data_IF_548132613843
#
_entry.id   IF_548132613843
#
_cell.length_a   1.000
_cell.length_b   1.000
_cell.length_c   1.000
_cell.angle_alpha   90.00
_cell.angle_beta   90.00
_cell.angle_gamma   90.00
#
_symmetry.space_group_name_H-M   'P 1'
#
loop_
_entity.id
_entity.type
_entity.pdbx_description
1 polymer ?
#
# COMPACT_ATOMS: atom_id res chain seq x y z
N UNK A 1 3.78 21.62 -9.93
CA UNK A 1 5.54 21.37 -9.01
C UNK A 1 4.78 20.77 -7.47
N UNK A 2 5.60 19.58 -6.86
CA UNK A 2 4.92 19.82 -5.70
C UNK A 2 6.55 20.26 -5.02
N UNK A 3 6.21 21.52 -4.54
CA UNK A 3 7.82 21.94 -3.55
C UNK A 3 7.48 20.81 -2.56
N UNK A 4 8.93 20.31 -2.26
CA UNK A 4 9.47 19.80 -1.22
C UNK A 4 8.92 18.50 -0.91
N UNK A 5 8.66 17.45 -2.15
CA UNK A 5 8.06 16.07 -2.03
C UNK A 5 9.53 15.64 -2.01
N UNK A 6 9.82 14.68 -0.85
CA UNK A 6 10.81 13.97 -0.69
C UNK A 6 10.73 12.42 -0.54
N UNK A 7 9.65 12.08 -1.07
CA UNK A 7 9.13 11.08 -0.84
C UNK A 7 8.61 10.19 -2.60
N UNK A 8 9.45 8.80 -2.98
CA UNK A 8 9.15 7.68 -3.92
C UNK A 8 8.46 6.93 -3.80
N UNK A 9 7.52 5.94 -4.68
CA UNK A 9 7.25 4.74 -4.61
C UNK A 9 7.24 3.74 -5.81
N UNK A 10 7.65 3.28 -5.65
CA UNK A 10 7.63 2.06 -6.65
C UNK A 10 6.52 0.38 -6.40
N UNK A 11 6.75 -0.41 -7.08
CA UNK A 11 5.87 -1.33 -6.60
C UNK A 11 5.63 -1.61 -5.05
N UNK A 12 6.33 -2.47 -4.66
CA UNK A 12 6.65 -2.78 -3.16
C UNK A 12 7.95 -1.70 -2.88
N UNK A 13 8.81 -0.99 -3.57
CA UNK A 13 9.73 -0.21 -3.29
C UNK A 13 9.15 0.72 -2.61
N UNK A 14 9.48 1.72 -1.04
CA UNK A 14 9.57 3.26 -1.59
C UNK A 14 10.51 3.76 -0.40
N UNK A 15 10.74 4.97 -0.58
CA UNK A 15 11.82 5.84 -0.19
C UNK A 15 11.43 7.71 0.22
N UNK A 16 12.08 8.00 1.76
CA UNK A 16 11.84 9.33 1.63
C UNK A 16 13.52 9.63 1.84
N UNK A 17 13.90 10.51 1.23
CA UNK A 17 15.05 11.61 1.50
C UNK A 17 15.18 11.83 2.62
N UNK A 18 16.05 12.41 3.34
CA UNK A 18 16.30 13.21 4.32
C UNK A 18 15.51 15.09 4.11
N UNK A 19 15.14 15.66 5.18
CA UNK A 19 14.18 16.82 4.91
C UNK A 19 15.63 18.27 4.67
N UNK A 20 16.18 17.96 6.07
CA UNK A 20 17.57 19.01 5.91
C UNK A 20 19.23 18.62 5.72
N UNK A 21 18.67 17.33 5.09
CA UNK A 21 20.28 17.08 4.75
C UNK A 21 20.38 16.09 3.39
N UNK A 22 21.60 15.63 3.33
CA UNK A 22 21.60 14.65 1.97
C UNK A 22 21.38 12.99 2.46
N UNK A 23 20.95 12.41 1.36
CA UNK A 23 20.92 10.92 1.98
C UNK A 23 19.33 10.51 1.63
N UNK A 24 19.33 9.03 2.34
CA UNK A 24 17.76 8.52 2.26
C UNK A 24 17.54 8.57 3.93
N UNK A 25 16.83 8.92 4.32
CA UNK A 25 16.13 9.08 5.57
C UNK A 25 15.07 7.79 5.78
N UNK A 26 14.57 7.15 5.43
CA UNK A 26 13.82 5.90 5.08
C UNK A 26 13.53 4.74 3.78
N UNK A 27 13.73 3.81 3.66
CA UNK A 27 13.73 2.53 2.98
C UNK A 27 12.25 1.78 3.30
N UNK A 28 12.11 1.50 2.50
CA UNK A 28 10.53 -0.04 2.52
C UNK A 28 10.71 -0.22 1.44
N UNK A 29 10.51 -2.06 1.81
CA UNK A 29 10.58 -3.22 0.28
C UNK A 29 9.29 -3.88 1.19
N UNK A 30 7.80 -3.28 1.31
CA UNK A 30 6.63 -3.91 1.44
C UNK A 30 6.83 -4.03 2.93
N UNK A 31 6.54 -4.43 3.49
CA UNK A 31 6.39 -5.38 5.17
C UNK A 31 7.76 -5.88 5.17
N UNK A 32 8.36 -6.05 4.68
CA UNK A 32 10.05 -7.44 4.76
C UNK A 32 10.86 -6.68 5.26
N UNK A 33 11.08 -5.35 4.17
CA UNK A 33 12.49 -4.81 4.88
C UNK A 33 12.05 -3.29 5.15
N UNK A 34 12.27 -2.47 6.53
CA UNK A 34 12.80 -1.03 6.77
C UNK A 34 13.83 -0.45 7.07
N UNK A 35 14.82 0.59 6.26
CA UNK A 35 15.60 0.52 6.55
C UNK A 35 16.20 2.04 7.18
N UNK A 36 16.00 2.57 8.07
CA UNK A 36 16.14 4.13 8.89
C UNK A 36 17.59 4.16 8.36
N UNK A 37 17.44 5.98 8.39
CA UNK A 37 18.65 6.48 8.10
C UNK A 37 19.76 6.01 7.20
N UNK A 38 19.59 5.05 6.38
CA UNK A 38 20.16 4.32 5.36
C UNK A 38 21.45 5.06 4.35
N UNK A 39 21.36 5.72 3.80
CA UNK A 39 22.55 6.97 3.59
C UNK A 39 22.49 8.10 4.56
N UNK A 40 23.54 8.65 4.97
CA UNK A 40 23.67 9.93 5.52
C UNK A 40 24.98 10.88 5.23
N UNK A 41 24.56 12.05 4.58
CA UNK A 41 25.67 13.31 4.19
C UNK A 41 25.69 14.26 4.70
N UNK A 42 26.63 15.05 5.31
CA UNK A 42 26.24 16.63 5.47
C UNK A 42 25.92 17.35 4.24
N UNK A 43 25.28 18.21 4.69
CA UNK A 43 24.78 19.20 3.27
C UNK A 43 24.86 20.96 3.60
N UNK A 44 25.33 21.19 2.78
CA UNK A 44 24.76 22.80 2.56
C UNK A 44 23.71 23.03 2.61
N UNK A 45 22.89 24.47 2.50
CA UNK A 45 21.79 24.51 2.21
C UNK A 45 21.10 24.10 1.12
N UNK A 46 20.00 23.27 0.86
CA UNK A 46 19.38 22.93 0.28
C UNK A 46 18.64 24.50 -1.16
N UNK A 47 19.61 24.56 -2.14
CA UNK A 47 18.93 25.47 -3.21
C UNK A 47 17.80 25.20 -3.36
N UNK A 48 17.90 24.50 -4.26
CA UNK A 48 15.98 23.80 -5.02
C UNK A 48 16.08 22.41 -4.63
N UNK A 49 14.76 22.22 -5.02
CA UNK A 49 14.56 20.58 -4.86
C UNK A 49 13.00 20.77 -5.72
N UNK A 50 13.24 19.84 -6.89
CA UNK A 50 12.48 19.20 -7.94
C UNK A 50 11.63 17.67 -7.87
N UNK A 51 10.68 18.00 -7.46
CA UNK A 51 10.23 16.38 -7.62
C UNK A 51 9.09 16.59 -8.81
N UNK A 52 9.22 15.15 -9.87
CA UNK A 52 8.85 15.21 -11.21
C UNK A 52 8.66 13.67 -11.49
N UNK A 53 7.66 13.45 -12.80
CA UNK A 53 7.20 11.85 -12.73
C UNK A 53 8.76 11.46 -12.71
N UNK A 54 10.10 11.46 -13.13
CA UNK A 54 10.98 11.13 -13.37
C UNK A 54 12.11 10.50 -11.77
N UNK A 55 11.95 11.89 -10.77
CA UNK A 55 12.06 11.81 -9.39
C UNK A 55 12.67 12.75 -8.93
N UNK A 56 13.33 12.35 -8.06
CA UNK A 56 13.59 13.76 -7.01
C UNK A 56 14.65 14.09 -7.58
N UNK A 57 15.17 15.58 -8.03
CA UNK A 57 16.16 15.94 -7.96
C UNK A 57 16.42 17.31 -6.93
N UNK A 58 17.52 17.00 -5.64
CA UNK A 58 17.91 18.24 -5.08
C UNK A 58 19.42 18.62 -5.43
N UNK A 59 19.72 19.98 -5.05
CA UNK A 59 20.92 20.84 -5.63
C UNK A 59 21.12 21.52 -4.29
N UNK A 60 22.23 21.41 -4.16
CA UNK A 60 22.85 22.07 -2.81
C UNK A 60 24.01 23.03 -2.73
N UNK A 61 24.13 24.17 -1.95
CA UNK A 61 25.32 24.69 -2.14
C UNK A 61 27.02 23.95 -2.48
N UNK A 62 27.64 24.50 -3.12
CA UNK A 62 28.97 24.01 -3.64
C UNK A 62 28.74 22.82 -5.02
N UNK A 63 28.02 22.83 -5.84
CA UNK A 63 27.31 22.60 -6.77
C UNK A 63 27.35 20.94 -6.50
N UNK A 64 26.61 20.37 -5.43
CA UNK A 64 26.39 19.14 -5.49
C UNK A 64 24.80 18.31 -6.16
N UNK A 65 24.43 17.95 -6.65
CA UNK A 65 23.32 17.24 -6.63
C UNK A 65 22.92 15.85 -6.44
N UNK A 66 21.72 16.02 -5.93
CA UNK A 66 21.14 14.61 -5.34
C UNK A 66 20.34 14.22 -6.00
N UNK A 67 19.99 12.88 -6.79
CA UNK A 67 19.29 12.25 -7.37
C UNK A 67 18.75 11.04 -6.79
N UNK A 68 17.15 10.59 -7.02
CA UNK A 68 16.32 9.63 -6.79
C UNK A 68 15.46 9.55 -7.77
N UNK A 69 15.25 7.99 -7.96
CA UNK A 69 14.24 7.50 -8.82
C UNK A 69 13.75 5.77 -8.52
N UNK A 70 13.10 5.84 -8.36
CA UNK A 70 12.12 4.16 -8.50
C UNK A 70 11.88 4.10 -9.82
N UNK A 71 12.19 2.60 -10.15
CA UNK A 71 10.84 2.01 -11.34
C UNK A 71 10.66 0.61 -10.84
N UNK A 72 9.62 0.22 -10.86
CA UNK A 72 9.07 -1.21 -10.04
C UNK A 72 9.85 -1.51 -8.52
N UNK A 73 10.79 -2.25 -8.35
CA UNK A 73 11.03 -2.57 -6.91
C UNK A 73 12.75 -1.96 -7.01
N UNK A 74 12.95 -1.30 -8.17
CA UNK A 74 14.36 -0.82 -8.34
C UNK A 74 14.41 0.89 -8.29
N UNK A 75 15.30 0.53 -7.20
CA UNK A 75 15.42 2.31 -6.52
C UNK A 75 16.65 2.74 -6.59
N UNK A 76 17.20 3.62 -7.80
CA UNK A 76 18.56 4.09 -7.51
C UNK A 76 18.90 5.40 -6.94
N UNK A 77 19.61 5.97 -6.53
CA UNK A 77 20.12 6.47 -5.94
C UNK A 77 21.51 7.36 -6.09
N UNK A 78 21.65 8.62 -6.23
CA UNK A 78 23.11 9.66 -6.56
C UNK A 78 23.07 10.65 -6.28
N UNK A 79 24.31 11.17 -5.63
CA UNK A 79 25.11 11.78 -5.55
C UNK A 79 26.19 12.61 -6.47
N UNK A 80 26.20 13.86 -7.33
CA UNK A 80 27.62 13.91 -8.08
C UNK A 80 27.65 15.68 -7.30
N UNK A 81 29.20 15.95 -7.60
CA UNK A 81 29.96 17.09 -6.92
C UNK A 81 30.57 16.88 -5.15
N UNK A 82 29.54 15.48 -5.00
CA UNK A 82 29.72 15.12 -3.09
C UNK A 82 31.14 14.84 -2.79
N UNK A 83 32.11 15.70 -1.63
CA UNK A 83 33.38 15.24 -1.69
C UNK A 83 33.74 14.82 -0.06
N UNK A 84 32.65 15.32 0.78
CA UNK A 84 32.78 14.76 1.98
C UNK A 84 32.61 13.27 2.30
N UNK A 85 32.05 12.88 3.59
CA UNK A 85 32.22 11.76 3.89
C UNK A 85 30.49 11.53 3.76
N UNK A 86 30.45 10.32 3.65
CA UNK A 86 29.07 9.67 2.82
C UNK A 86 29.02 8.59 3.95
N UNK A 87 27.69 8.10 4.65
CA UNK A 87 27.86 7.11 5.41
C UNK A 87 27.12 6.20 4.89
N UNK A 88 26.70 5.03 4.79
CA UNK A 88 25.90 4.03 4.19
C UNK A 88 25.46 3.28 6.18
N UNK A 89 24.12 3.10 6.02
CA UNK A 89 24.10 2.25 7.48
C UNK A 89 22.69 1.09 7.22
N UNK A 90 23.48 0.36 6.73
CA UNK A 90 22.72 -1.13 6.75
C UNK A 90 22.58 -1.80 7.74
N UNK A 91 21.19 -2.31 7.95
CA UNK A 91 21.07 -3.32 9.44
C UNK A 91 22.00 -4.43 9.46
N UNK A 92 22.19 -4.74 11.02
CA UNK A 92 23.32 -5.47 11.39
C UNK A 92 22.98 -7.01 10.98
N UNK A 93 21.93 -7.33 10.44
CA UNK A 93 21.88 -8.79 9.74
C UNK A 93 22.34 -8.68 8.09
N UNK A 94 22.49 -7.86 7.73
CA UNK A 94 22.73 -7.39 6.21
C UNK A 94 23.85 -8.34 5.89
N UNK A 95 24.07 -9.07 5.22
CA UNK A 95 25.38 -9.92 4.61
C UNK A 95 26.00 -8.84 4.21
N UNK A 96 27.14 -8.43 3.60
CA UNK A 96 28.64 -7.92 3.39
C UNK A 96 28.86 -8.82 2.07
N UNK A 97 28.74 -8.35 0.99
CA UNK A 97 29.93 -8.85 0.29
C UNK A 97 31.02 -7.06 -0.24
N UNK A 98 32.06 -7.64 -0.72
CA UNK A 98 32.56 -6.37 -1.17
C UNK A 98 32.35 -5.26 -1.56
N UNK A 99 31.08 -5.08 -2.73
CA UNK A 99 30.39 -3.86 -2.83
C UNK A 99 28.73 -3.67 -2.51
N UNK A 100 28.68 -4.70 -1.94
CA UNK A 100 27.12 -5.12 -1.53
C UNK A 100 26.70 -5.72 -0.33
N UNK A 101 25.56 -5.27 -0.31
CA UNK A 101 24.89 -5.84 0.80
C UNK A 101 23.27 -6.62 0.64
N UNK A 102 23.26 -8.20 1.36
CA UNK A 102 22.27 -9.03 1.03
C UNK A 102 21.33 -9.08 2.21
N UNK A 103 20.04 -8.50 2.02
CA UNK A 103 19.48 -9.17 3.15
C UNK A 103 18.08 -10.19 2.71
N UNK A 104 17.92 -10.72 3.92
CA UNK A 104 16.76 -11.59 3.09
C UNK A 104 15.23 -11.53 4.21
N UNK A 105 14.25 -12.01 3.93
CA UNK A 105 13.04 -11.63 4.64
C UNK A 105 12.17 -12.47 3.86
N UNK A 106 11.57 -13.74 4.58
CA UNK A 106 10.04 -14.26 4.20
C UNK A 106 9.99 -15.05 2.53
N UNK A 107 11.19 -15.04 2.04
CA UNK A 107 11.51 -15.65 0.56
C UNK A 107 11.36 -14.21 -0.40
N UNK A 108 11.95 -12.54 0.46
CA UNK A 108 11.93 -11.97 -0.52
C UNK A 108 13.80 -11.49 -0.49
N UNK A 109 14.52 -11.03 -1.34
CA UNK A 109 16.00 -10.80 -1.47
C UNK A 109 16.09 -9.39 -1.83
N UNK A 110 16.72 -8.66 -0.92
CA UNK A 110 16.75 -6.60 -0.81
C UNK A 110 18.68 -6.81 -0.93
N UNK A 111 19.08 -6.52 -2.41
CA UNK A 111 20.44 -6.08 -2.64
C UNK A 111 20.38 -4.66 -2.74
N UNK A 112 21.93 -4.27 -1.97
CA UNK A 112 22.02 -3.05 -2.28
C UNK A 112 23.80 -2.93 -2.71
N UNK A 113 23.47 -2.84 -4.09
CA UNK A 113 25.00 -2.26 -4.72
C UNK A 113 25.38 -0.51 -4.40
N UNK A 114 26.43 -0.24 -4.45
CA UNK A 114 27.02 0.88 -4.30
C UNK A 114 28.13 1.03 -4.68
N UNK A 115 28.43 2.10 -5.79
CA UNK A 115 29.74 2.38 -5.91
C UNK A 115 30.44 3.91 -5.56
N UNK A 116 31.38 4.43 -5.13
CA UNK A 116 32.44 5.67 -4.74
C UNK A 116 33.07 5.65 -5.39
N UNK A 117 33.26 6.86 -6.05
CA UNK A 117 34.24 7.47 -6.78
C UNK A 117 34.71 8.88 -6.29
N UNK A 118 35.28 9.69 -6.73
CA UNK A 118 35.79 11.29 -6.49
C UNK A 118 34.52 11.88 -6.93
N UNK A 119 33.67 12.29 -6.23
CA UNK A 119 32.63 13.14 -6.22
C UNK A 119 31.54 12.52 -6.61
N UNK A 120 31.63 11.47 -6.84
CA UNK A 120 29.95 10.35 -7.42
C UNK A 120 29.89 9.74 -6.17
N UNK A 121 29.04 9.21 -5.82
CA UNK A 121 27.98 8.33 -5.04
C UNK A 121 27.10 7.56 -5.85
N UNK A 122 27.00 6.61 -6.10
CA UNK A 122 25.82 5.74 -6.47
C UNK A 122 25.30 4.77 -5.60
N UNK A 123 24.20 4.48 -5.81
CA UNK A 123 23.34 3.40 -4.66
C UNK A 123 22.02 3.03 -5.53
N UNK A 124 22.47 1.44 -5.68
CA UNK A 124 21.13 0.89 -6.06
C UNK A 124 20.69 -0.33 -5.29
N UNK A 125 18.99 -0.29 -5.05
CA UNK A 125 18.42 -1.17 -4.35
C UNK A 125 17.60 -1.64 -4.70
N UNK A 126 17.48 -3.24 -5.02
CA UNK A 126 16.92 -3.82 -5.77
C UNK A 126 15.93 -4.90 -4.34
N UNK A 127 15.22 -5.04 -4.71
CA UNK A 127 13.83 -6.53 -3.87
C UNK A 127 13.41 -7.42 -5.52
N UNK A 128 13.78 -8.69 -4.90
CA UNK A 128 13.08 -9.96 -5.74
C UNK A 128 13.38 -11.29 -4.93
N UNK A 129 12.37 -11.81 -5.18
CA UNK A 129 12.32 -13.22 -4.85
C UNK A 129 13.49 -14.03 -4.85
N UNK A 130 14.33 -14.13 -5.92
CA UNK A 130 14.90 -14.72 -5.99
C UNK A 130 16.95 -14.06 -6.16
N UNK A 131 17.77 -14.42 -4.90
CA UNK A 131 18.99 -13.93 -4.71
C UNK A 131 19.26 -13.51 -6.28
N UNK A 132 19.08 -14.19 -7.26
CA UNK A 132 20.42 -13.85 -8.32
C UNK A 132 19.74 -13.03 -8.78
N UNK A 133 18.24 -12.79 -9.56
CA UNK A 133 17.79 -11.58 -9.75
C UNK A 133 18.12 -10.69 -9.55
N UNK A 134 17.87 -10.48 -7.98
CA UNK A 134 18.36 -9.38 -7.40
C UNK A 134 19.38 -8.84 -7.30
N UNK A 135 20.90 -9.21 -7.40
CA UNK A 135 22.13 -9.13 -7.71
C UNK A 135 22.17 -8.82 -8.98
N UNK A 136 21.85 -9.37 -10.02
CA UNK A 136 21.79 -9.39 -11.56
C UNK A 136 21.18 -7.95 -12.09
N UNK A 137 20.43 -7.50 -11.31
CA UNK A 137 19.68 -6.99 -11.80
C UNK A 137 20.25 -5.36 -10.94
N UNK A 138 20.87 -5.22 -9.11
CA UNK A 138 20.98 -3.89 -8.87
C UNK A 138 22.52 -3.63 -9.82
N UNK A 139 23.44 -4.69 -9.93
CA UNK A 139 24.29 -4.72 -10.77
C UNK A 139 24.42 -3.83 -12.47
N UNK A 140 22.70 -4.32 -13.43
CA UNK A 140 22.67 -3.89 -14.44
C UNK A 140 21.86 -2.51 -14.27
N UNK A 141 21.61 -1.91 -13.21
CA UNK A 141 20.88 -0.67 -13.08
C UNK A 141 21.96 0.54 -12.18
N UNK A 142 22.79 0.20 -11.48
CA UNK A 142 23.92 1.18 -10.95
C UNK A 142 24.53 2.04 -11.39
N UNK A 143 24.53 1.87 -12.60
CA UNK A 143 24.76 3.72 -13.23
C UNK A 143 23.88 3.55 -14.31
N UNK A 144 22.66 3.50 -14.24
CA UNK A 144 21.72 3.12 -15.15
C UNK A 144 20.52 4.53 -14.99
N UNK A 145 20.60 5.64 -14.24
CA UNK A 145 19.91 6.23 -13.31
C UNK A 145 18.96 7.09 -14.54
N UNK A 146 19.38 7.57 -15.97
CA UNK A 146 18.88 8.20 -16.70
C UNK A 146 17.96 7.01 -17.31
N UNK A 147 18.26 5.85 -17.54
CA UNK A 147 17.31 4.39 -17.64
C UNK A 147 16.01 4.58 -17.15
N UNK A 148 16.17 4.31 -15.54
CA UNK A 148 14.96 4.01 -14.64
C UNK A 148 14.46 5.66 -14.87
N UNK A 149 15.06 6.60 -14.86
CA UNK A 149 14.03 8.35 -14.94
C UNK A 149 12.95 8.40 -16.00
N UNK A 150 13.23 7.40 -17.17
CA UNK A 150 12.57 7.92 -18.40
C UNK A 150 11.55 6.25 -18.22
N UNK A 151 12.49 5.63 -17.31
CA UNK A 151 11.34 4.27 -17.11
C UNK A 151 9.87 4.59 -16.88
N UNK A 152 10.09 5.18 -15.50
CA UNK A 152 9.39 5.79 -14.39
C UNK A 152 8.23 6.86 -15.44
N UNK A 153 9.00 7.53 -15.87
CA UNK A 153 8.01 9.22 -16.51
C UNK A 153 7.38 8.44 -17.25
N UNK A 154 7.62 7.52 -18.34
CA UNK A 154 6.88 6.97 -19.30
C UNK A 154 5.75 5.99 -18.71
N UNK A 155 6.26 4.94 -17.88
CA UNK A 155 4.72 4.73 -16.95
C UNK A 155 4.07 5.40 -16.46
N UNK A 156 4.13 6.74 -15.63
CA UNK A 156 3.57 7.79 -15.05
C UNK A 156 2.99 8.29 -16.18
N UNK A 157 2.98 9.10 -17.22
CA UNK A 157 2.73 9.70 -18.30
C UNK A 157 1.61 9.21 -18.89
N UNK A 158 1.71 7.93 -19.31
CA UNK A 158 0.92 6.23 -19.84
C UNK A 158 -0.45 6.62 -18.93
N UNK A 159 -0.21 6.32 -17.49
CA UNK A 159 -1.05 6.32 -16.42
C UNK A 159 -1.90 7.33 -16.38
N UNK A 160 -1.51 8.67 -16.22
CA UNK A 160 -2.02 9.95 -16.00
C UNK A 160 -2.74 10.28 -17.28
N UNK A 161 -2.59 9.57 -18.54
CA UNK A 161 -3.42 10.70 -19.64
C UNK A 161 -4.37 9.90 -19.92
N UNK A 162 -5.04 8.40 -19.02
CA UNK A 162 -6.10 8.29 -18.97
C UNK A 162 -7.48 8.97 -18.23
N UNK A 163 -6.74 9.80 -17.22
CA UNK A 163 -7.61 10.34 -16.21
C UNK A 163 -8.42 11.70 -16.54
N UNK A 164 -8.54 11.73 -17.65
CA UNK A 164 -9.12 13.21 -18.53
C UNK A 164 -9.23 14.40 -17.86
N UNK A 165 -8.58 14.72 -17.02
CA UNK A 165 -8.33 15.89 -16.18
C UNK A 165 -7.05 16.44 -16.49
N UNK A 166 -6.96 18.14 -16.68
CA UNK A 166 -6.14 18.92 -16.60
C UNK A 166 -5.95 19.92 -15.19
N UNK A 167 -6.85 19.95 -14.23
CA UNK A 167 -6.56 19.82 -12.95
C UNK A 167 -5.22 19.28 -12.46
N UNK A 168 -4.54 20.03 -11.66
CA UNK A 168 -2.99 19.53 -11.32
C UNK A 168 -3.36 18.99 -9.98
N UNK A 169 -4.07 19.13 -8.85
CA UNK A 169 -5.04 18.27 -7.78
C UNK A 169 -5.29 17.09 -8.12
N UNK A 170 -6.03 17.13 -8.83
CA UNK A 170 -6.84 15.53 -9.21
C UNK A 170 -5.86 14.80 -10.21
N UNK A 171 -4.65 15.71 -10.78
CA UNK A 171 -3.64 14.77 -11.25
C UNK A 171 -2.55 14.22 -10.69
N UNK A 172 -2.56 14.70 -9.38
CA UNK A 172 -1.68 14.42 -8.07
C UNK A 172 -2.57 13.32 -7.13
N UNK A 173 -3.90 14.02 -7.36
CA UNK A 173 -4.56 12.53 -6.19
C UNK A 173 -4.62 11.15 -7.06
N UNK A 174 -4.44 11.36 -8.49
CA UNK A 174 -4.42 10.24 -9.73
C UNK A 174 -3.07 9.53 -9.33
N UNK A 175 -2.16 10.31 -9.38
CA UNK A 175 -0.77 9.75 -9.37
C UNK A 175 -0.32 9.22 -7.89
N UNK A 176 -1.28 9.56 -6.73
CA UNK A 176 -0.53 9.15 -5.84
C UNK A 176 -1.44 7.79 -5.36
N UNK A 177 -3.07 7.33 -6.09
CA UNK A 177 -3.39 6.20 -6.03
C UNK A 177 -3.04 5.44 -7.38
N UNK A 178 -2.71 6.00 -8.22
CA UNK A 178 -1.99 4.63 -9.34
C UNK A 178 -0.82 3.96 -8.64
N UNK A 179 0.11 5.02 -7.94
CA UNK A 179 1.22 4.70 -7.97
C UNK A 179 1.79 4.04 -6.29
N UNK A 180 0.58 3.95 -5.38
CA UNK A 180 0.31 3.29 -4.47
C UNK A 180 -0.35 2.16 -4.56
N UNK A 181 -0.62 1.59 -6.05
CA UNK A 181 -1.17 0.23 -6.62
C UNK A 181 -0.35 -0.88 -6.89
N UNK A 182 -0.34 -2.02 -6.21
CA UNK A 182 1.39 -2.76 -6.32
C UNK A 182 0.37 -4.38 -6.78
N UNK A 183 1.28 -5.23 -7.50
CA UNK A 183 1.10 -6.46 -7.77
C UNK A 183 2.39 -7.46 -7.17
N UNK A 184 1.99 -8.36 -6.68
CA UNK A 184 2.61 -9.30 -6.33
C UNK A 184 2.49 -10.53 -6.41
N UNK A 185 3.31 -11.55 -5.84
CA UNK A 185 3.44 -12.74 -5.87
C UNK A 185 2.68 -13.35 -4.73
N UNK A 186 1.60 -13.55 -4.04
CA UNK A 186 1.25 -13.84 -3.21
C UNK A 186 -0.32 -15.32 -2.91
N UNK A 187 -0.15 -15.57 -2.09
CA UNK A 187 -1.47 -17.07 -2.06
C UNK A 187 -2.67 -16.60 -1.91
N UNK A 188 -3.06 -15.03 -1.38
CA UNK A 188 -4.49 -14.58 -1.43
C UNK A 188 -4.36 -13.50 -2.03
N UNK A 189 -3.67 -12.23 -2.31
CA UNK A 189 -3.41 -11.44 -3.35
C UNK A 189 -2.89 -11.47 -4.41
N UNK A 190 -3.96 -12.43 -4.98
CA UNK A 190 -3.85 -12.78 -6.57
C UNK A 190 -3.88 -11.66 -7.76
N UNK A 191 -4.74 -10.51 -7.27
CA UNK A 191 -5.07 -9.52 -8.14
C UNK A 191 -3.98 -7.92 -7.68
N UNK A 192 -4.22 -7.00 -8.44
CA UNK A 192 -3.84 -5.80 -7.93
C UNK A 192 -4.78 -5.16 -7.41
N UNK A 193 -4.11 -4.94 -6.13
CA UNK A 193 -4.35 -4.07 -5.02
C UNK A 193 -3.88 -2.87 -4.61
N UNK A 194 -4.62 -1.78 -4.32
CA UNK A 194 -3.99 -0.73 -3.41
C UNK A 194 -3.85 -0.47 -2.31
N UNK A 195 -2.48 -0.45 -1.96
CA UNK A 195 -2.16 0.26 0.01
C UNK A 195 -2.46 1.48 -0.04
N UNK A 196 -3.24 1.89 0.96
CA UNK A 196 -3.17 3.47 1.63
C UNK A 196 -2.07 3.97 1.42
N UNK A 197 -0.84 3.48 2.32
CA UNK A 197 0.16 4.46 2.19
C UNK A 197 1.69 3.36 2.33
N UNK A 198 2.34 3.26 1.22
CA UNK A 198 3.50 2.62 1.23
C UNK A 198 4.36 3.01 2.51
N UNK A 199 4.52 3.68 2.98
CA UNK A 199 5.21 4.22 4.49
C UNK A 199 4.46 4.19 5.93
N UNK A 200 3.55 3.76 5.54
CA UNK A 200 2.40 3.34 6.99
C UNK A 200 1.74 2.20 7.02
N UNK A 201 0.78 2.04 5.99
CA UNK A 201 -0.40 1.24 5.63
C UNK A 201 -0.03 0.48 4.10
N UNK A 202 0.90 -1.02 4.59
CA UNK A 202 1.58 -1.89 3.17
C UNK A 202 0.91 -2.36 3.14
N UNK A 203 -0.53 -2.93 3.68
CA UNK A 203 -1.07 -4.00 2.98
C UNK A 203 -2.70 -3.63 2.64
N UNK A 204 -3.37 -4.80 1.72
CA UNK A 204 -4.83 -4.57 1.59
C UNK A 204 -5.73 -4.12 2.74
N UNK A 205 -6.27 -3.18 2.59
CA UNK A 205 -7.76 -3.17 3.99
C UNK A 205 -8.34 -2.59 3.15
N UNK A 206 -10.01 -3.51 3.59
CA UNK A 206 -11.56 -3.96 3.41
C UNK A 206 -11.60 -2.20 2.55
N UNK A 207 -11.75 -1.28 3.92
CA UNK A 207 -12.78 -0.42 3.85
C UNK A 207 -12.02 0.65 2.31
N UNK A 208 -10.76 0.79 2.51
CA UNK A 208 -10.11 1.61 1.46
C UNK A 208 -9.77 0.77 0.67
N UNK A 209 -9.74 -0.13 0.54
CA UNK A 209 -10.59 -1.05 -1.36
C UNK A 209 -11.29 -0.60 -1.87
N UNK A 210 -12.60 -0.46 -0.65
CA UNK A 210 -13.40 0.04 -1.43
C UNK A 210 -13.38 1.17 -2.00
N UNK A 211 -12.97 2.20 -1.07
CA UNK A 211 -12.98 3.87 -1.24
C UNK A 211 -11.87 3.93 -2.61
N UNK A 212 -11.12 3.32 -2.46
CA UNK A 212 -10.14 3.22 -4.07
C UNK A 212 -10.84 2.47 -5.26
N UNK A 213 -11.40 1.35 -4.98
CA UNK A 213 -12.29 0.97 -5.98
C UNK A 213 -13.66 1.83 -6.65
N UNK A 214 -13.77 2.12 -6.35
CA UNK A 214 -15.10 3.33 -6.09
C UNK A 214 -14.30 4.56 -7.42
N UNK A 215 -13.20 5.30 -6.78
CA UNK A 215 -12.16 5.87 -7.74
C UNK A 215 -12.17 5.15 -9.16
N UNK A 216 -11.33 4.33 -8.68
CA UNK A 216 -11.02 3.31 -9.81
C UNK A 216 -12.05 2.99 -10.74
N UNK A 217 -12.82 2.87 -10.61
CA UNK A 217 -14.46 2.47 -11.87
C UNK A 217 -14.40 4.22 -12.50
N UNK A 218 -14.26 5.20 -12.06
CA UNK A 218 -13.91 6.30 -12.68
C UNK A 218 -13.05 6.23 -13.84
N UNK A 219 -11.62 4.97 -13.91
CA UNK A 219 -10.45 5.50 -14.47
C UNK A 219 -10.53 3.71 -15.57
N UNK A 220 -10.79 3.25 -14.60
CA UNK A 220 -10.65 1.51 -15.22
C UNK A 220 -11.17 0.26 -14.57
N UNK A 221 -12.37 0.04 -14.80
CA UNK A 221 -13.67 -0.72 -14.47
C UNK A 221 -12.39 -1.65 -13.70
N UNK A 222 -11.84 -2.45 -14.95
CA UNK A 222 -11.01 -3.72 -14.85
C UNK A 222 -10.53 -3.86 -13.33
N UNK A 223 -9.52 -2.50 -13.35
CA UNK A 223 -8.67 -2.44 -11.73
C UNK A 223 -10.02 -2.11 -10.63
N UNK A 224 -10.42 -1.36 -11.21
CA UNK A 224 -12.05 -1.11 -9.43
C UNK A 224 -12.25 -3.26 -9.18
N UNK A 225 -12.45 -4.08 -10.44
CA UNK A 225 -12.93 -4.97 -9.95
C UNK A 225 -11.92 -6.26 -9.27
N UNK A 226 -10.75 -5.80 -9.84
CA UNK A 226 -9.38 -6.79 -9.23
C UNK A 226 -9.08 -6.04 -7.77
N UNK A 227 -9.33 -4.90 -7.25
CA UNK A 227 -9.26 -4.09 -5.98
C UNK A 227 -10.35 -5.39 -5.05
N UNK A 228 -11.11 -5.41 -5.64
CA UNK A 228 -12.00 -5.80 -4.81
C UNK A 228 -12.44 -7.41 -4.68
N UNK A 229 -11.64 -8.03 -5.73
CA UNK A 229 -11.38 -9.73 -5.97
C UNK A 229 -10.44 -10.17 -4.89
N UNK A 230 -9.89 -9.62 -4.50
CA UNK A 230 -8.64 -10.29 -2.81
C UNK A 230 -9.84 -9.96 -1.91
N UNK A 231 -10.45 -8.92 -1.86
CA UNK A 231 -11.01 -9.21 -0.79
C UNK A 231 -12.47 -10.54 -0.84
N UNK A 232 -13.00 -10.68 -1.91
CA UNK A 232 -13.51 -11.79 -2.07
C UNK A 232 -12.70 -13.42 -2.14
N UNK A 233 -11.66 -13.16 -2.67
CA UNK A 233 -10.77 -14.51 -2.41
C UNK A 233 -10.75 -14.63 -0.75
N UNK A 234 -9.87 -13.71 -0.02
CA UNK A 234 -9.91 -13.17 1.38
C UNK A 234 -11.34 -13.86 2.88
N UNK A 235 -12.96 -14.11 1.44
CA UNK A 235 -13.62 -14.59 2.50
C UNK A 235 -13.22 -15.39 3.15
N UNK A 236 -13.83 -15.38 4.51
CA UNK A 236 -13.22 -16.70 5.40
C UNK A 236 -13.98 -17.58 5.16
N UNK A 237 -14.22 -18.77 5.76
CA UNK A 237 -15.38 -19.82 5.43
C UNK A 237 -16.70 -19.97 6.42
N UNK A 238 -16.85 -18.77 7.24
CA UNK A 238 -17.85 -18.55 8.05
C UNK A 238 -18.34 -17.00 7.43
N UNK A 239 -17.85 -16.82 6.35
CA UNK A 239 -18.76 -15.72 5.99
C UNK A 239 -17.87 -14.12 6.15
N UNK A 240 -16.83 -13.71 7.13
CA UNK A 240 -16.38 -12.86 7.50
C UNK A 240 -15.24 -12.39 6.49
N UNK A 241 -15.13 -10.91 6.24
CA UNK A 241 -14.26 -10.16 5.27
C UNK A 241 -13.76 -9.89 6.20
N UNK A 242 -12.22 -10.02 6.50
CA UNK A 242 -11.06 -9.84 7.19
C UNK A 242 -10.87 -8.02 7.05
N UNK A 243 -10.73 -7.08 7.76
CA UNK A 243 -10.18 -5.90 7.78
C UNK A 243 -9.11 -5.74 7.12
N UNK A 244 -8.15 -6.80 6.99
CA UNK A 244 -6.61 -6.63 6.62
C UNK A 244 -6.36 -8.11 5.94
N UNK A 245 -5.68 -7.73 4.70
CA UNK A 245 -4.55 -9.19 4.09
C UNK A 245 -3.15 -8.07 3.87
N UNK A 246 -2.60 -8.88 5.41
CA UNK A 246 -1.07 -9.05 4.75
C UNK A 246 -0.19 -9.38 3.97
N UNK A 247 1.44 -9.19 3.54
CA UNK A 247 1.30 -9.85 2.85
C UNK A 247 2.59 -10.79 2.99
N UNK A 248 2.61 -11.11 4.66
CA UNK A 248 3.47 -11.90 5.53
C UNK A 248 2.54 -12.55 6.70
N UNK A 249 2.40 -13.59 6.90
CA UNK A 249 1.50 -14.25 8.22
C UNK A 249 2.89 -13.90 9.57
N UNK A 250 4.02 -13.74 8.78
CA UNK A 250 4.41 -13.51 10.62
C UNK A 250 4.57 -11.85 10.88
N UNK A 251 4.15 -11.36 9.67
CA UNK A 251 3.75 -9.85 10.64
C UNK A 251 2.14 -9.86 11.17
N UNK A 252 1.32 -10.47 10.55
CA UNK A 252 -0.45 -10.68 10.71
C UNK A 252 0.12 -11.49 12.38
N UNK A 253 0.81 -12.69 12.47
CA UNK A 253 0.86 -13.22 13.64
C UNK A 253 1.81 -12.14 15.13
N UNK A 254 2.64 -11.24 14.71
CA UNK A 254 3.23 -10.48 15.39
C UNK A 254 2.34 -9.19 15.88
N UNK A 255 1.61 -9.00 14.53
CA UNK A 255 0.66 -7.79 15.51
C UNK A 255 -0.80 -8.38 15.99
N UNK A 256 -1.52 -9.33 15.40
CA UNK A 256 -2.79 -9.98 16.34
C UNK A 256 -2.61 -11.74 16.22
N UNK A 257 -1.13 -11.60 16.66
CA UNK A 257 -1.49 -13.22 17.34
C UNK A 257 -1.92 -14.18 16.13
N UNK A 258 -2.40 -13.90 15.29
CA UNK A 258 -2.67 -15.08 14.20
C UNK A 258 -1.98 -15.90 13.28
N UNK A 259 -2.12 -16.79 12.95
CA UNK A 259 -0.95 -17.83 12.00
C UNK A 259 -1.82 -17.76 10.22
N UNK A 260 -1.89 -16.47 10.16
CA UNK A 260 -3.11 -16.36 8.94
C UNK A 260 -2.55 -14.88 7.94
N UNK A 261 -2.98 -15.04 6.97
CA UNK A 261 -2.68 -13.46 5.99
C UNK A 261 -3.64 -12.35 6.49
N UNK A 262 -4.08 -13.06 7.53
CA UNK A 262 -5.71 -11.61 7.88
C UNK A 262 -6.03 -12.02 9.43
N UNK A 263 -6.05 -11.14 10.21
CA UNK A 263 -6.76 -11.28 11.87
C UNK A 263 -8.00 -11.63 11.62
N UNK A 264 -8.65 -11.67 13.14
CA UNK A 264 -10.27 -11.83 13.11
C UNK A 264 -10.86 -11.08 13.47
N UNK A 265 -10.82 -9.94 12.91
CA UNK A 265 -11.67 -8.59 13.23
C UNK A 265 -12.11 -7.96 11.79
N UNK A 266 -13.27 -7.82 11.41
CA UNK A 266 -13.74 -7.27 10.28
C UNK A 266 -13.77 -5.97 10.06
N UNK A 267 -14.00 -5.28 9.41
CA UNK A 267 -14.38 -3.08 9.02
C UNK A 267 -15.53 -2.72 8.70
N UNK A 268 -16.14 -1.49 8.74
CA UNK A 268 -17.71 -1.28 8.02
C UNK A 268 -17.74 -2.05 6.70
N UNK A 269 -19.23 -2.60 6.49
CA UNK A 269 -19.62 -2.95 5.05
C UNK A 269 -19.66 -2.15 4.13
N UNK A 270 -18.65 -1.38 3.67
CA UNK A 270 -18.54 -0.33 2.26
C UNK A 270 -18.61 -1.27 1.33
N UNK A 271 -18.52 -2.57 1.43
CA UNK A 271 -17.95 -3.59 0.18
C UNK A 271 -19.40 -3.68 -0.56
N UNK A 272 -20.19 -3.36 -0.22
CA UNK A 272 -21.52 -3.29 -1.06
C UNK A 272 -21.96 -1.88 -2.12
N UNK A 273 -21.51 -0.85 -1.77
CA UNK A 273 -21.32 0.33 -1.78
C UNK A 273 -20.72 0.52 -2.84
N UNK A 274 -19.53 -0.26 -2.66
CA UNK A 274 -18.15 -0.52 -4.36
C UNK A 274 -18.74 -1.27 -5.30
N UNK A 275 -19.50 -2.74 -4.93
CA UNK A 275 -19.92 -3.04 -5.93
C UNK A 275 -21.09 -2.54 -6.45
N UNK A 276 -21.40 -1.80 -6.05
CA UNK A 276 -23.04 -0.92 -6.69
C UNK A 276 -22.39 -0.27 -7.72
N UNK A 277 -21.77 1.03 -7.37
CA UNK A 277 -20.22 1.85 -8.06
C UNK A 277 -20.19 1.14 -9.47
N UNK A 278 -19.12 -0.11 -8.77
CA UNK A 278 -18.49 -0.39 -10.17
C UNK A 278 -19.81 -1.23 -11.37
N UNK A 279 -21.04 -1.41 -11.09
CA UNK A 279 -21.60 -2.36 -11.38
C UNK A 279 -23.01 -1.48 -12.58
N UNK A 280 -22.87 -0.24 -11.68
CA UNK A 280 -23.63 0.79 -12.26
C UNK A 280 -22.72 1.84 -13.34
N UNK A 281 -21.38 1.55 -13.06
CA UNK A 281 -20.57 2.38 -14.11
C UNK A 281 -20.69 1.55 -15.09
N UNK A 282 -20.31 -0.19 -15.25
CA UNK A 282 -20.29 -0.91 -16.16
C UNK A 282 -21.24 -2.29 -15.88
N UNK A 283 -21.96 -2.68 -15.87
CA UNK A 283 -22.86 -4.01 -16.10
C UNK A 283 -21.66 -5.15 -16.30
N UNK A 284 -21.32 -5.98 -15.57
CA UNK A 284 -21.11 -7.44 -15.62
C UNK A 284 -21.23 -8.45 -14.67
N UNK A 285 -22.27 -9.38 -15.40
CA UNK A 285 -23.23 -10.02 -14.90
C UNK A 285 -22.51 -11.20 -13.85
N UNK A 286 -21.18 -11.52 -14.29
CA UNK A 286 -20.23 -12.66 -14.04
C UNK A 286 -19.86 -12.28 -12.56
N UNK A 287 -19.24 -10.38 -12.46
CA UNK A 287 -18.86 -10.03 -11.40
C UNK A 287 -20.29 -9.58 -10.36
N UNK A 288 -21.02 -9.46 -11.18
CA UNK A 288 -22.31 -9.27 -9.95
C UNK A 288 -22.81 -10.62 -9.38
N UNK A 289 -22.90 -11.96 -10.05
CA UNK A 289 -23.10 -13.20 -9.55
C UNK A 289 -22.13 -13.46 -8.42
N UNK A 290 -20.44 -13.12 -8.48
CA UNK A 290 -19.38 -13.34 -7.60
C UNK A 290 -19.80 -12.03 -6.66
N UNK A 291 -20.29 -11.43 -6.38
CA UNK A 291 -20.31 -10.20 -5.51
C UNK A 291 -21.66 -10.12 -4.61
N UNK A 292 -22.98 -10.93 -5.62
CA UNK A 292 -24.04 -11.11 -4.28
C UNK A 292 -23.92 -12.65 -3.28
N UNK A 293 -23.01 -13.64 -4.10
CA UNK A 293 -22.53 -14.53 -3.04
C UNK A 293 -21.81 -14.15 -1.83
N UNK A 294 -20.69 -13.37 -2.45
CA UNK A 294 -19.90 -12.72 -1.26
C UNK A 294 -20.83 -12.13 -0.10
N UNK A 295 -21.52 -11.06 -0.68
CA UNK A 295 -22.20 -9.96 0.46
C UNK A 295 -23.09 -11.00 0.78
N UNK A 296 -23.99 -11.72 0.53
CA UNK A 296 -24.91 -12.79 0.91
C UNK A 296 -24.44 -13.25 2.26
N UNK A 297 -23.06 -14.15 2.07
CA UNK A 297 -22.38 -15.05 3.67
C UNK A 297 -21.78 -13.74 4.12
N UNK A 298 -21.70 -12.47 3.88
CA UNK A 298 -20.86 -11.40 4.76
C UNK A 298 -22.01 -11.10 5.69
N UNK A 299 -23.19 -10.93 4.98
CA UNK A 299 -24.40 -10.45 5.84
C UNK A 299 -24.76 -11.72 6.91
N UNK A 300 -25.07 -12.64 5.98
CA UNK A 300 -24.86 -14.46 6.96
C UNK A 300 -24.13 -14.39 8.32
N UNK A 301 -23.34 -13.58 8.03
CA UNK A 301 -21.78 -14.06 9.07
C UNK A 301 -21.90 -12.73 10.05
N UNK A 302 -22.48 -11.54 9.90
CA UNK A 302 -23.13 -10.16 10.32
C UNK A 302 -24.13 -10.48 11.71
N UNK A 303 -25.23 -11.06 11.41
CA UNK A 303 -26.69 -11.47 11.85
C UNK A 303 -25.97 -12.71 12.80
N UNK A 304 -25.25 -13.79 12.26
CA UNK A 304 -24.67 -14.47 13.05
C UNK A 304 -23.61 -14.15 14.50
N UNK A 305 -23.08 -13.35 13.89
CA UNK A 305 -21.67 -12.98 14.72
C UNK A 305 -21.65 -12.05 15.66
N UNK A 306 -22.74 -10.78 15.40
CA UNK A 306 -22.83 -9.44 15.77
C UNK A 306 -23.81 -8.83 15.98
N UNK A 307 -25.02 -9.29 15.78
CA UNK A 307 -26.32 -9.48 16.41
C UNK A 307 -26.86 -10.33 17.67
N UNK A 308 -26.13 -10.47 18.82
CA UNK A 308 -26.13 -11.08 20.05
C UNK A 308 -27.52 -11.11 20.62
N UNK A 309 -28.55 -10.46 20.29
CA UNK A 309 -29.46 -10.28 21.10
C UNK A 309 -31.32 -10.69 19.90
N UNK A 310 -30.51 -11.00 18.56
CA UNK A 310 -31.65 -11.05 17.42
C UNK A 310 -32.50 -9.81 17.30
N UNK A 311 -32.23 -8.97 17.45
CA UNK A 311 -33.45 -7.54 17.11
C UNK A 311 -32.84 -6.95 15.59
N UNK A 312 -31.84 -7.80 15.45
CA UNK A 312 -31.23 -7.21 13.36
C UNK A 312 -30.39 -5.98 13.23
N UNK A 313 -30.20 -5.39 15.03
CA UNK A 313 -29.18 -4.58 14.77
C UNK A 313 -27.61 -5.00 15.08
N UNK A 314 -26.59 -5.00 14.13
CA UNK A 314 -25.19 -5.51 14.71
C UNK A 314 -23.86 -4.87 15.08
N UNK A 315 -23.46 -5.22 16.33
CA UNK A 315 -22.40 -4.01 16.92
C UNK A 315 -20.95 -4.50 16.13
N UNK A 316 -20.33 -3.60 16.82
CA UNK A 316 -18.75 -3.72 16.70
C UNK A 316 -18.45 -4.48 18.05
N UNK A 317 -17.26 -5.20 18.45
CA UNK A 317 -16.55 -5.98 19.40
C UNK A 317 -15.40 -5.64 19.65
N UNK A 318 -14.76 -5.03 18.74
CA UNK A 318 -13.46 -3.72 19.03
C UNK A 318 -13.82 -2.77 18.21
N UNK A 319 -12.73 -1.62 18.77
CA UNK A 319 -12.70 -0.03 17.75
C UNK A 319 -12.16 -0.43 17.08
N UNK A 320 -11.58 -0.77 16.40
CA UNK A 320 -10.71 -1.18 14.78
C UNK A 320 -11.40 -1.93 13.94
N UNK A 321 -12.92 -2.50 14.41
CA UNK A 321 -13.51 -2.86 13.51
C UNK A 321 -14.38 -1.75 12.74
N UNK A 322 -14.40 -0.59 13.36
CA UNK A 322 -15.24 0.33 12.81
C UNK A 322 -14.54 1.66 11.85
N UNK A 323 -12.78 0.77 12.26
CA UNK A 323 -12.43 2.17 11.62
C UNK A 323 -11.87 3.76 12.26
N UNK A 324 -11.97 4.03 13.01
CA UNK A 324 -12.24 4.98 13.87
C UNK A 324 -11.99 4.77 15.83
N UNK A 325 -10.59 4.33 15.71
CA UNK A 325 -10.31 3.45 17.22
C UNK A 325 -9.96 4.42 18.35
N UNK A 326 -9.92 5.69 17.90
CA UNK A 326 -9.62 6.32 18.86
C UNK A 326 -10.84 7.31 19.37
N UNK A 327 -12.09 6.53 18.66
CA UNK A 327 -13.23 7.79 19.11
C UNK A 327 -13.83 7.83 20.27
N UNK A 328 -14.11 9.24 21.17
CA UNK A 328 -15.06 9.44 22.07
C UNK A 328 -15.86 8.43 22.01
N UNK A 329 -16.84 7.71 21.18
CA UNK A 329 -17.91 6.64 21.37
C UNK A 329 -17.30 5.36 22.20
N UNK A 330 -16.10 4.86 22.01
CA UNK A 330 -15.10 3.72 22.90
C UNK A 330 -14.96 4.16 24.21
N UNK A 331 -15.15 4.93 24.61
CA UNK A 331 -14.60 5.72 25.99
C UNK A 331 -15.33 4.69 27.31
N UNK A 332 -16.40 5.22 27.68
CA UNK A 332 -17.59 4.22 28.24
C UNK A 332 -17.58 3.23 28.15
N UNK A 333 -16.93 1.93 26.96
CA UNK A 333 -17.06 0.78 26.59
C UNK A 333 -15.91 -0.53 26.74
N UNK A 334 -15.04 0.84 26.66
CA UNK A 334 -13.51 -0.10 26.93
C UNK A 334 -13.49 -0.20 28.52
N UNK A 335 -13.24 -2.20 28.22
CA UNK A 335 -12.87 -3.01 29.40
C UNK A 335 -12.61 -3.66 29.55
N UNK A 336 -11.26 -3.62 30.55
CA UNK A 336 -9.92 -4.49 30.20
C UNK A 336 -10.92 -6.39 30.72
N UNK A 337 -11.69 -6.30 31.25
CA UNK A 337 -12.00 -7.95 31.24
C UNK A 337 -13.01 -8.32 30.20
N UNK A 338 -13.26 -7.46 28.87
CA UNK A 338 -13.84 -7.95 28.20
C UNK A 338 -13.02 -8.84 27.44
N UNK A 339 -13.45 -10.22 26.41
CA UNK A 339 -12.94 -10.87 25.61
C UNK A 339 -12.30 -9.58 24.17
N UNK A 340 -12.62 -8.98 23.84
CA UNK A 340 -12.27 -8.05 22.83
C UNK A 340 -12.02 -6.75 23.79
N UNK A 341 -11.89 -6.69 24.71
CA UNK A 341 -11.18 -5.23 25.15
C UNK A 341 -12.40 -4.15 25.47
N UNK A 342 -13.92 -4.32 24.64
CA UNK A 342 -14.87 -3.51 24.73
C UNK A 342 -16.43 -4.33 25.30
N UNK A 343 -17.39 -3.49 25.49
CA UNK A 343 -18.49 -4.30 25.28
C UNK A 343 -18.67 -3.94 23.76
N UNK A 344 -20.13 -5.02 22.94
CA UNK A 344 -20.72 -4.46 21.50
C UNK A 344 -21.09 -3.35 21.97
N UNK A 345 -21.14 -2.65 20.58
CA UNK A 345 -21.65 -1.35 20.52
C UNK A 345 -22.16 -1.52 19.21
N UNK A 346 -23.27 -1.42 19.08
CA UNK A 346 -24.60 -1.20 18.23
C UNK A 346 -24.41 0.65 17.75
N UNK A 347 -23.21 0.41 16.54
CA UNK A 347 -23.25 1.63 15.90
C UNK A 347 -24.05 2.00 15.11
N UNK A 348 -24.60 3.36 14.72
CA UNK A 348 -25.44 4.19 13.77
C UNK A 348 -24.59 3.75 12.54
N UNK A 349 -23.95 4.10 12.30
CA UNK A 349 -22.91 4.01 10.89
C UNK A 349 -22.96 2.44 10.27
N UNK A 350 -22.74 1.88 11.16
CA UNK A 350 -22.62 0.15 10.96
C UNK A 350 -23.98 -0.47 10.37
N UNK A 351 -24.80 0.09 11.10
CA UNK A 351 -26.30 -0.50 10.97
C UNK A 351 -26.70 0.35 9.89
N UNK A 352 -26.34 1.37 9.12
CA UNK A 352 -26.46 2.27 7.79
C UNK A 352 -25.96 1.61 6.85
N UNK A 353 -24.97 1.34 7.10
CA UNK A 353 -23.95 0.26 5.98
C UNK A 353 -24.95 -1.06 5.96
N UNK A 354 -25.20 -1.52 6.61
CA UNK A 354 -25.72 -3.04 6.29
C UNK A 354 -27.37 -3.20 6.11
N UNK A 355 -28.02 -1.75 6.33
CA UNK A 355 -29.10 -1.81 5.59
C UNK A 355 -28.50 -1.66 3.78
N UNK A 356 -27.59 -0.61 3.71
CA UNK A 356 -27.36 -0.34 2.06
C UNK A 356 -27.18 -1.63 1.39
N UNK A 357 -26.15 -2.40 2.22
CA UNK A 357 -25.60 -3.57 1.78
C UNK A 357 -26.83 -4.69 1.66
N UNK A 358 -27.28 -5.02 2.55
CA UNK A 358 -28.74 -5.78 1.89
C UNK A 358 -29.56 -5.14 0.77
N UNK A 359 -29.80 -3.94 0.54
CA UNK A 359 -30.61 -3.02 -0.58
C UNK A 359 -30.08 -2.97 -2.05
N UNK A 360 -28.69 -3.14 -1.84
CA UNK A 360 -27.92 -3.66 -2.86
C UNK A 360 -27.84 -5.42 -3.44
N UNK A 361 -27.96 -6.10 -2.54
CA UNK A 361 -28.28 -7.45 -2.23
C UNK A 361 -29.55 -8.19 -2.84
N UNK A 362 -30.56 -7.24 -2.42
CA UNK A 362 -32.10 -7.19 -2.89
C UNK A 362 -32.11 -6.56 -4.35
N UNK A 363 -31.72 -5.45 -4.52
CA UNK A 363 -30.99 -4.97 -6.26
C UNK A 363 -30.74 -6.04 -7.33
N UNK A 364 -29.27 -6.62 -6.74
CA UNK A 364 -28.32 -7.77 -7.49
C UNK A 364 -29.65 -9.30 -7.37
N UNK A 365 -30.25 -9.82 -6.23
CA UNK A 365 -31.04 -10.72 -6.72
C UNK A 365 -32.33 -10.70 -8.01
N UNK A 366 -32.82 -9.32 -7.73
CA UNK A 366 -34.09 -8.98 -8.73
C UNK A 366 -33.28 -8.73 -10.33
N UNK A 367 -32.31 -8.22 -10.36
CA UNK A 367 -31.06 -8.16 -11.86
C UNK A 367 -30.63 -9.90 -12.09
N UNK A 368 -30.50 -10.10 -11.15
CA UNK A 368 -29.84 -11.84 -11.48
C UNK A 368 -30.97 -12.98 -11.38
N UNK A 369 -32.02 -12.75 -11.37
CA UNK A 369 -33.20 -13.56 -11.70
C UNK A 369 -33.02 -14.82 -10.48
N UNK A 370 -32.63 -14.29 -9.00
CA UNK A 370 -32.68 -15.12 -8.02
C UNK A 370 -34.45 -14.84 -7.24
#
# INVERSE_FOLDING_TARGET
>A
MIKEKLELAGNLTACVLRKDAIGIERYYFGEFFFLDNLVSGEATACKNSRWELSGITRNFEEGVTERLTIYEDVLHYSLSGYHAKIELNPPSDARKLERALLLQSEGWWLCILFEKSRGLFELCIVGDSHKKSALENAKRYLHSHETLSTLRETKFRALLRKTKTRDRFKLYCWYVLLSNGVKTKHPVLKKRFTMPSKYSFRHQWLWDSCFHSIVLSLYDVKLAKEELENLFLAQKQDGRIPHEIFLSKSACKRFWGVDDFSPWTTQPPVLAVSVERILETSWDEGFAKKAFKVLLKYDEWWNKKRDEDFDLLCSYHDPLESGWDDSVRWDDVKVQESPHGMYPVEAVDLNCLLYKQRSVLSHLAKRLGF
#
